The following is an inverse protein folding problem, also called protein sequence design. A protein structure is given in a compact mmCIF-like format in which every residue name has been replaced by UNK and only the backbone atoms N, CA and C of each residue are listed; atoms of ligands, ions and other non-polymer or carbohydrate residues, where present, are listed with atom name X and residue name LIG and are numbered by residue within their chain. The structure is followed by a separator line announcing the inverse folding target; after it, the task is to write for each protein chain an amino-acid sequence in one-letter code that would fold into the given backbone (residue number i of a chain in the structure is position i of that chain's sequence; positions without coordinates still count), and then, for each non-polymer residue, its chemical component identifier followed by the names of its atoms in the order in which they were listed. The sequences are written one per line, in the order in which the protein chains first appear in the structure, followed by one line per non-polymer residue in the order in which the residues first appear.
data_IF_542426617654
#
_entry.id   IF_542426617654
#
_cell.length_a   1.000
_cell.length_b   1.000
_cell.length_c   1.000
_cell.angle_alpha   90.00
_cell.angle_beta   90.00
_cell.angle_gamma   90.00
#
_symmetry.space_group_name_H-M   'P 1'
#
loop_
_entity.id
_entity.type
_entity.pdbx_description
1 polymer ?
#
# COMPACT_ATOMS: atom_id res chain seq x y z
N UNK A 1 -3.42 -7.13 21.19
CA UNK A 1 -4.67 -7.59 21.28
C UNK A 1 -5.43 -8.83 20.09
N UNK A 2 -6.30 -9.43 20.40
CA UNK A 2 -6.95 -10.63 19.98
C UNK A 2 -7.31 -9.99 18.55
N UNK A 3 -6.81 -10.45 17.15
CA UNK A 3 -7.21 -9.55 15.91
C UNK A 3 -8.24 -10.87 15.39
N UNK A 4 -9.26 -9.84 15.09
CA UNK A 4 -11.02 -10.37 14.55
C UNK A 4 -10.25 -11.55 13.51
N UNK A 5 -10.43 -13.02 14.09
CA UNK A 5 -10.26 -14.30 13.51
C UNK A 5 -11.46 -14.44 12.43
N UNK A 6 -12.33 -12.86 11.96
CA UNK A 6 -13.84 -13.87 11.36
C UNK A 6 -13.00 -14.09 9.99
N UNK A 7 -13.31 -14.72 9.18
CA UNK A 7 -13.11 -15.40 8.22
C UNK A 7 -14.80 -15.67 7.06
N UNK A 8 -14.76 -15.26 6.02
CA UNK A 8 -15.78 -15.21 5.22
C UNK A 8 -15.36 -16.51 4.19
N UNK A 9 -16.67 -17.27 3.78
CA UNK A 9 -16.42 -18.61 2.89
C UNK A 9 -16.39 -18.00 1.42
N UNK A 10 -15.50 -18.84 0.69
CA UNK A 10 -16.27 -18.54 -1.22
C UNK A 10 -16.48 -19.64 -1.57
N UNK A 11 -17.67 -20.59 -1.97
CA UNK A 11 -17.76 -21.71 -2.40
C UNK A 11 -18.04 -22.00 -3.56
N UNK A 12 -17.44 -22.93 -4.29
CA UNK A 12 -17.94 -23.18 -5.91
C UNK A 12 -17.53 -24.43 -5.83
N UNK A 13 -18.89 -24.79 -6.26
CA UNK A 13 -19.78 -26.19 -6.30
C UNK A 13 -18.98 -27.09 -5.16
N UNK A 14 -18.20 -28.26 -5.11
CA UNK A 14 -17.63 -28.79 -3.89
C UNK A 14 -16.12 -28.23 -3.07
N UNK A 15 -15.95 -27.18 -3.51
CA UNK A 15 -15.15 -26.62 -2.63
C UNK A 15 -15.22 -25.47 -2.09
N UNK A 16 -14.38 -25.03 -0.81
CA UNK A 16 -14.63 -23.82 -0.06
C UNK A 16 -13.32 -23.73 0.23
N UNK A 17 -13.01 -22.20 0.20
CA UNK A 17 -11.78 -21.62 0.44
C UNK A 17 -12.30 -20.67 1.38
N UNK A 18 -11.49 -20.28 2.08
CA UNK A 18 -11.80 -18.80 3.52
C UNK A 18 -10.75 -18.07 2.79
N UNK A 19 -11.45 -16.68 3.34
CA UNK A 19 -11.00 -15.31 3.04
C UNK A 19 -11.17 -14.59 4.73
N UNK A 20 -9.36 -13.78 5.17
CA UNK A 20 -9.44 -12.85 5.78
C UNK A 20 -10.26 -11.94 5.61
N UNK A 21 -10.46 -10.83 6.56
CA UNK A 21 -10.78 -9.57 6.53
C UNK A 21 -9.32 -8.52 5.84
N UNK A 22 -8.76 -8.85 6.33
CA UNK A 22 -7.33 -8.59 5.53
C UNK A 22 -7.10 -8.89 4.02
N UNK A 23 -7.48 -10.62 3.41
CA UNK A 23 -6.80 -10.77 2.54
C UNK A 23 -8.11 -9.98 1.16
N UNK A 24 -9.73 -10.30 1.72
CA UNK A 24 -10.30 -9.39 0.92
C UNK A 24 -10.21 -7.81 0.67
N UNK A 25 -9.26 -7.07 1.93
CA UNK A 25 -9.26 -5.43 1.46
C UNK A 25 -8.12 -5.30 0.42
N UNK A 26 -7.43 -6.04 -0.34
CA UNK A 26 -6.01 -6.45 -0.51
C UNK A 26 -6.13 -5.64 -1.43
N UNK A 27 -7.05 -5.65 -2.79
CA UNK A 27 -7.22 -5.18 -3.86
C UNK A 27 -8.59 -4.28 -3.72
N UNK A 28 -8.72 -3.34 -2.64
CA UNK A 28 -9.80 -2.96 -2.68
C UNK A 28 -10.49 -1.63 -3.31
N UNK A 29 -11.64 -1.50 -3.99
CA UNK A 29 -12.81 -1.91 -3.65
C UNK A 29 -12.74 -3.31 -4.64
N UNK A 30 -13.49 -3.84 -4.44
CA UNK A 30 -13.77 -5.66 -5.43
C UNK A 30 -14.99 -6.23 -4.65
N UNK A 31 -15.23 -7.38 -5.30
CA UNK A 31 -16.55 -8.10 -5.54
C UNK A 31 -16.51 -8.16 -4.10
N UNK A 32 -15.59 -8.77 -3.20
CA UNK A 32 -15.60 -9.33 -2.03
C UNK A 32 -15.91 -7.99 -1.09
N UNK A 33 -15.21 -7.11 -1.31
CA UNK A 33 -15.24 -6.38 -0.02
C UNK A 33 -16.70 -5.87 -0.49
N UNK A 34 -17.62 -5.34 -1.61
CA UNK A 34 -18.59 -5.48 -1.52
C UNK A 34 -19.88 -6.60 -0.75
N UNK A 35 -19.47 -7.54 -1.28
CA UNK A 35 -20.17 -8.73 -1.25
C UNK A 35 -20.02 -9.09 0.77
N UNK A 36 -18.64 -9.33 1.15
CA UNK A 36 -19.11 -9.51 2.46
C UNK A 36 -18.77 -8.43 3.66
N UNK A 37 -18.67 -7.64 3.38
CA UNK A 37 -18.57 -6.22 3.98
C UNK A 37 -19.94 -5.43 3.89
N UNK A 38 -20.37 -4.19 2.86
CA UNK A 38 -21.05 -3.43 2.40
C UNK A 38 -22.77 -4.63 2.60
N UNK A 39 -22.84 -5.92 2.32
CA UNK A 39 -23.98 -6.41 2.19
C UNK A 39 -23.44 -7.52 3.73
N UNK A 40 -22.92 -7.24 4.51
CA UNK A 40 -22.29 -8.40 5.52
C UNK A 40 -22.85 -9.68 5.41
N UNK A 41 -22.40 -10.22 4.30
CA UNK A 41 -23.24 -11.65 4.13
C UNK A 41 -21.29 -12.49 4.69
N UNK A 42 -21.53 -13.42 5.19
CA UNK A 42 -20.87 -14.24 5.24
C UNK A 42 -19.95 -15.53 4.65
N UNK A 43 -20.50 -15.69 3.41
CA UNK A 43 -20.33 -16.49 2.63
C UNK A 43 -21.35 -16.48 1.29
N UNK A 44 -20.25 -16.59 0.18
CA UNK A 44 -20.93 -16.82 -1.41
C UNK A 44 -20.64 -17.47 -2.32
N UNK A 45 -21.60 -18.22 -2.59
CA UNK A 45 -21.39 -19.57 -4.17
C UNK A 45 -21.31 -18.86 -5.19
N UNK A 46 -20.63 -19.13 -6.20
CA UNK A 46 -19.58 -19.08 -7.53
C UNK A 46 -19.67 -19.51 -8.36
N UNK A 47 -20.16 -19.54 -9.39
CA UNK A 47 -20.01 -20.94 -10.89
C UNK A 47 -18.54 -20.52 -11.55
N UNK A 48 -17.69 -20.14 -10.99
CA UNK A 48 -16.44 -19.93 -11.85
C UNK A 48 -15.17 -21.13 -11.02
N UNK A 49 -14.40 -21.64 -11.81
CA UNK A 49 -13.37 -22.26 -11.89
C UNK A 49 -12.13 -22.53 -10.57
N UNK A 50 -12.12 -23.16 -9.80
CA UNK A 50 -11.99 -23.11 -8.23
C UNK A 50 -10.44 -23.58 -8.49
N UNK A 51 -9.77 -23.87 -9.42
CA UNK A 51 -8.31 -23.86 -9.57
C UNK A 51 -8.02 -22.11 -9.98
N UNK A 52 -8.18 -21.61 -10.72
CA UNK A 52 -7.93 -20.56 -11.10
C UNK A 52 -8.22 -19.49 -9.78
N UNK A 53 -9.33 -19.67 -9.01
CA UNK A 53 -9.29 -19.12 -7.74
C UNK A 53 -8.31 -19.29 -6.97
N UNK A 54 -7.80 -20.34 -6.88
CA UNK A 54 -6.26 -20.78 -5.70
C UNK A 54 -5.49 -19.69 -5.75
N UNK A 55 -5.14 -19.07 -7.43
CA UNK A 55 -4.26 -18.51 -7.96
C UNK A 55 -4.96 -16.95 -7.46
N UNK A 56 -6.11 -16.57 -7.69
CA UNK A 56 -6.71 -15.37 -6.97
C UNK A 56 -6.54 -15.01 -5.74
N UNK A 57 -6.66 -16.19 -4.45
CA UNK A 57 -6.01 -16.34 -3.37
C UNK A 57 -4.65 -15.96 -3.31
N UNK A 58 -3.67 -16.53 -4.25
CA UNK A 58 -2.49 -16.13 -3.31
C UNK A 58 -2.07 -14.62 -3.84
N UNK A 59 -2.58 -14.13 -5.27
CA UNK A 59 -2.67 -12.52 -5.68
C UNK A 59 -3.00 -11.84 -4.41
N UNK A 60 -4.60 -12.47 -3.51
CA UNK A 60 -5.22 -11.50 -2.56
C UNK A 60 -4.42 -11.77 -1.18
N UNK A 61 -3.16 -12.64 -0.99
CA UNK A 61 -2.02 -12.98 -0.38
C UNK A 61 -1.21 -11.87 -0.22
N UNK A 62 -1.27 -11.38 -1.46
CA UNK A 62 0.41 -10.34 -1.84
C UNK A 62 1.21 -11.32 -2.88
N UNK A 63 0.76 -12.24 -2.85
CA UNK A 63 1.83 -13.11 -4.16
C UNK A 63 1.66 -12.41 -5.83
N UNK A 64 3.08 -12.10 -6.16
CA UNK A 64 2.76 -12.01 -7.71
C UNK A 64 2.61 -13.50 -8.07
N UNK A 65 1.66 -13.57 -8.66
CA UNK A 65 1.14 -14.73 -9.54
C UNK A 65 1.38 -15.27 -11.16
N UNK A 66 2.29 -14.45 -11.40
CA UNK A 66 3.13 -14.37 -12.88
C UNK A 66 4.62 -14.71 -12.98
N UNK A 67 5.38 -15.27 -14.31
CA UNK A 67 4.37 -16.20 -14.45
C UNK A 67 3.59 -17.65 -13.97
N UNK A 68 2.39 -17.79 -14.55
CA UNK A 68 1.57 -18.58 -13.76
C UNK A 68 2.49 -20.39 -13.97
N UNK A 69 2.61 -20.57 -12.96
CA UNK A 69 3.19 -22.21 -12.36
C UNK A 69 1.95 -23.06 -12.98
N UNK A 70 2.97 -23.55 -13.79
CA UNK A 70 2.20 -25.00 -15.14
C UNK A 70 1.89 -26.29 -13.69
N UNK A 71 2.39 -26.49 -13.11
CA UNK A 71 2.09 -27.56 -11.92
C UNK A 71 0.96 -27.30 -10.90
N UNK A 72 0.51 -25.98 -10.81
CA UNK A 72 -0.27 -25.44 -10.71
C UNK A 72 -1.65 -25.31 -11.03
N UNK A 73 -1.70 -25.81 -12.59
CA UNK A 73 -2.94 -25.66 -13.20
C UNK A 73 -3.25 -27.35 -13.53
N UNK A 74 -4.91 -27.27 -13.90
CA UNK A 74 -5.61 -28.67 -14.32
C UNK A 74 -4.63 -29.51 -15.37
N UNK A 75 -4.20 -30.79 -15.51
CA UNK A 75 -3.78 -31.05 -16.90
C UNK A 75 -4.34 -30.58 -18.66
N UNK A 76 -5.94 -30.10 -18.13
CA UNK A 76 -6.22 -30.14 -19.37
C UNK A 76 -6.47 -28.43 -20.41
N UNK A 77 -5.67 -27.32 -18.80
CA UNK A 77 -5.15 -26.10 -19.15
C UNK A 77 -3.72 -25.44 -18.67
N UNK A 78 -3.68 -25.24 -20.21
CA UNK A 78 -2.01 -24.46 -20.71
C UNK A 78 -2.20 -23.45 -19.75
N UNK A 79 -1.13 -22.72 -19.51
CA UNK A 79 -0.57 -21.27 -18.73
C UNK A 79 -1.20 -20.34 -20.03
N UNK A 80 -0.97 -20.13 -21.00
CA UNK A 80 -1.57 -19.41 -21.78
C UNK A 80 -3.50 -19.22 -22.05
N UNK A 81 -3.89 -20.18 -21.83
CA UNK A 81 -5.62 -20.43 -21.50
C UNK A 81 -5.69 -20.01 -20.08
N UNK A 82 -4.73 -20.04 -19.12
CA UNK A 82 -4.83 -19.92 -17.91
C UNK A 82 -4.86 -18.70 -17.92
N UNK A 83 -4.32 -17.61 -17.99
CA UNK A 83 -3.75 -16.29 -18.35
C UNK A 83 -5.01 -15.71 -19.00
N UNK A 84 -5.51 -15.87 -19.84
CA UNK A 84 -6.74 -15.39 -20.28
C UNK A 84 -7.70 -15.55 -19.52
N UNK A 85 -8.11 -16.73 -18.76
CA UNK A 85 -9.33 -17.07 -17.96
C UNK A 85 -9.36 -16.41 -16.75
N UNK A 86 -8.37 -16.09 -16.22
CA UNK A 86 -7.45 -15.81 -15.03
C UNK A 86 -7.89 -13.72 -14.77
N UNK A 87 -7.38 -13.33 -16.48
CA UNK A 87 -8.09 -12.27 -16.44
C UNK A 87 -9.92 -11.95 -16.80
N UNK A 88 -10.44 -12.96 -17.06
CA UNK A 88 -11.77 -12.74 -17.23
C UNK A 88 -12.47 -12.94 -15.65
N UNK A 89 -11.21 -13.54 -14.86
CA UNK A 89 -11.68 -13.85 -13.68
C UNK A 89 -11.76 -12.22 -12.55
N UNK A 90 -10.25 -12.17 -13.02
CA UNK A 90 -10.41 -10.55 -12.56
C UNK A 90 -11.09 -9.75 -12.76
N UNK A 91 -11.54 -9.69 -13.48
CA UNK A 91 -12.40 -8.71 -14.48
C UNK A 91 -14.04 -8.78 -13.16
N UNK A 92 -13.98 -10.00 -13.40
CA UNK A 92 -15.24 -10.33 -12.52
C UNK A 92 -15.36 -10.26 -11.21
N UNK A 93 -14.20 -9.93 -10.62
CA UNK A 93 -14.05 -9.86 -9.01
C UNK A 93 -13.70 -8.41 -8.61
N UNK A 94 -13.88 -7.76 -9.90
CA UNK A 94 -13.28 -6.18 -10.06
C UNK A 94 -11.92 -5.77 -9.33
N UNK A 95 -10.79 -7.02 -9.38
CA UNK A 95 -9.79 -7.20 -9.35
C UNK A 95 -8.45 -6.02 -9.63
N UNK A 96 -8.76 -4.69 -10.03
CA UNK A 96 -7.52 -4.04 -10.48
C UNK A 96 -6.54 -3.87 -10.42
N UNK A 97 -5.76 -4.28 -9.43
CA UNK A 97 -4.45 -4.48 -9.08
C UNK A 97 -3.46 -5.58 -10.22
N UNK A 98 -4.43 -6.83 -9.84
CA UNK A 98 -4.86 -7.82 -10.70
C UNK A 98 -4.55 -7.81 -12.16
N UNK A 99 -5.54 -7.21 -12.22
CA UNK A 99 -5.47 -6.63 -14.10
C UNK A 99 -4.65 -5.76 -14.64
N UNK A 100 -3.86 -5.08 -13.74
CA UNK A 100 -2.22 -4.22 -13.78
C UNK A 100 -1.46 -4.91 -13.82
N UNK A 101 -0.94 -6.07 -13.08
CA UNK A 101 -0.09 -6.95 -12.86
C UNK A 101 -0.01 -8.30 -14.01
N UNK A 102 -1.38 -8.18 -14.65
CA UNK A 102 -1.76 -8.95 -16.06
C UNK A 102 -1.48 -8.44 -17.21
N UNK A 103 -1.52 -7.11 -17.26
CA UNK A 103 -1.18 -6.17 -18.26
C UNK A 103 0.03 -5.46 -18.68
N UNK A 104 0.83 -5.26 -17.23
CA UNK A 104 2.28 -5.02 -17.18
C UNK A 104 2.88 -6.06 -15.85
N UNK A 105 3.17 -7.24 -16.24
CA UNK A 105 3.67 -8.20 -15.36
C UNK A 105 5.25 -7.54 -14.28
N UNK A 106 5.42 -7.00 -13.09
CA UNK A 106 6.09 -6.59 -12.29
C UNK A 106 7.52 -7.68 -12.64
N UNK A 107 8.86 -7.16 -12.69
CA UNK A 107 9.61 -7.80 -12.78
C UNK A 107 9.96 -8.55 -11.31
N UNK A 108 9.96 -10.00 -11.12
CA UNK A 108 10.18 -10.64 -10.15
C UNK A 108 10.86 -10.04 -8.54
N UNK A 109 11.46 -8.78 -8.99
CA UNK A 109 12.33 -8.38 -7.95
C UNK A 109 12.13 -6.83 -7.65
N UNK A 110 11.00 -6.44 -8.45
CA UNK A 110 10.99 -4.96 -8.62
C UNK A 110 10.67 -4.35 -6.87
N UNK A 111 11.59 -3.04 -7.14
CA UNK A 111 10.63 -2.60 -5.34
C UNK A 111 9.25 -2.33 -5.51
N UNK A 112 8.77 -1.60 -6.30
CA UNK A 112 6.97 -1.90 -6.58
C UNK A 112 6.31 -2.95 -5.68
N UNK A 113 7.36 -4.21 -6.57
CA UNK A 113 6.49 -5.73 -6.20
C UNK A 113 6.79 -5.93 -4.69
N UNK A 114 8.28 -5.50 -4.17
CA UNK A 114 8.40 -5.56 -3.01
C UNK A 114 7.86 -4.75 -1.98
N UNK A 115 7.02 -3.40 -2.16
CA UNK A 115 6.29 -2.51 -1.62
C UNK A 115 4.67 -3.05 -1.47
N UNK A 116 3.99 -4.14 -2.56
CA UNK A 116 2.89 -4.30 -2.39
C UNK A 116 2.98 -5.49 -1.23
N UNK A 117 3.55 -5.90 -0.49
CA UNK A 117 3.55 -7.07 0.09
C UNK A 117 3.94 -6.55 1.74
N UNK A 118 4.01 -5.29 1.99
CA UNK A 118 3.94 -4.10 3.01
C UNK A 118 3.15 -3.37 3.25
N UNK A 119 2.49 -3.27 4.63
CA UNK A 119 1.63 -2.64 5.10
C UNK A 119 1.88 -1.12 4.79
N UNK A 120 0.97 -0.50 4.12
CA UNK A 120 1.28 1.20 3.84
C UNK A 120 0.44 2.13 4.68
N UNK A 121 1.61 3.19 4.92
CA UNK A 121 1.36 3.90 5.91
C UNK A 121 1.20 5.50 5.45
N UNK A 122 0.74 6.31 6.16
CA UNK A 122 1.23 7.81 5.99
C UNK A 122 1.49 8.12 7.02
N UNK A 123 2.40 8.51 6.84
CA UNK A 123 3.28 9.72 8.08
C UNK A 123 3.37 11.11 7.99
N UNK A 124 2.68 11.95 8.93
CA UNK A 124 3.56 13.22 8.85
C UNK A 124 4.53 13.88 9.78
N UNK A 125 5.55 14.42 9.50
CA UNK A 125 6.81 14.64 9.98
C UNK A 125 6.51 16.92 10.25
N UNK A 126 6.73 16.69 11.36
CA UNK A 126 6.55 18.31 11.62
C UNK A 126 7.27 18.91 12.77
N UNK A 127 8.10 19.94 12.09
CA UNK A 127 9.03 20.73 13.00
C UNK A 127 8.56 21.82 13.32
N UNK A 128 8.23 22.70 14.38
CA UNK A 128 8.42 24.30 14.56
C UNK A 128 9.37 24.80 15.49
N UNK A 129 10.06 25.14 14.40
CA UNK A 129 11.54 26.07 14.75
C UNK A 129 12.22 27.01 13.84
N UNK A 130 13.44 27.55 14.17
CA UNK A 130 14.37 28.07 13.37
C UNK A 130 15.89 27.40 13.10
N UNK A 131 16.37 27.33 12.08
CA UNK A 131 17.46 27.06 11.21
C UNK A 131 17.10 26.35 10.06
N UNK A 132 18.56 25.59 9.75
CA UNK A 132 18.45 24.74 8.62
C UNK A 132 18.06 23.33 9.26
N UNK A 133 17.15 23.00 8.25
CA UNK A 133 16.62 21.25 8.59
C UNK A 133 17.73 20.58 9.08
N UNK A 134 19.16 20.16 7.88
CA UNK A 134 19.64 19.41 8.58
C UNK A 134 20.45 19.57 9.69
N UNK A 135 20.23 20.79 10.63
CA UNK A 135 21.24 20.98 12.02
C UNK A 135 20.12 20.41 12.73
N UNK A 136 18.71 20.47 12.85
CA UNK A 136 17.55 20.17 13.73
C UNK A 136 17.75 18.63 14.74
N UNK A 137 17.93 18.38 15.95
CA UNK A 137 18.02 17.46 16.70
C UNK A 137 16.61 16.58 15.90
N UNK A 138 16.76 15.16 15.91
CA UNK A 138 15.72 14.73 15.83
C UNK A 138 14.44 14.21 16.56
N UNK A 139 14.50 14.84 17.82
CA UNK A 139 13.61 14.77 19.12
C UNK A 139 12.78 15.89 18.93
N UNK A 140 12.93 16.89 18.01
CA UNK A 140 12.58 18.70 17.96
C UNK A 140 11.40 18.07 16.62
N UNK A 141 11.26 16.47 15.86
CA UNK A 141 10.10 16.37 15.32
C UNK A 141 9.30 15.79 15.48
N UNK A 142 8.06 16.20 15.47
CA UNK A 142 6.89 15.04 15.56
C UNK A 142 6.87 14.14 14.82
N UNK A 143 6.39 13.02 14.80
CA UNK A 143 6.24 12.07 13.79
C UNK A 143 4.59 11.30 13.98
N UNK A 144 3.60 11.55 13.03
CA UNK A 144 2.36 11.21 13.21
C UNK A 144 1.51 10.07 12.62
N UNK A 145 1.33 9.11 12.61
CA UNK A 145 0.51 8.35 11.55
C UNK A 145 -0.66 9.16 11.22
N UNK A 146 -1.45 9.45 9.78
CA UNK A 146 -2.10 9.78 9.24
C UNK A 146 -3.18 8.88 8.13
N UNK A 147 -4.42 9.48 8.27
CA UNK A 147 -5.45 8.77 7.53
C UNK A 147 -5.13 9.30 5.95
N UNK A 148 -5.49 8.08 5.30
CA UNK A 148 -4.85 8.30 3.44
C UNK A 148 -5.87 9.51 3.27
N UNK A 149 -7.24 10.08 3.63
CA UNK A 149 -7.85 11.54 3.37
C UNK A 149 -7.50 12.21 4.11
N UNK A 150 -6.82 12.43 5.39
CA UNK A 150 -5.79 13.77 5.85
C UNK A 150 -4.92 14.05 4.79
N UNK A 151 -4.25 12.96 4.37
CA UNK A 151 -2.98 13.41 3.22
C UNK A 151 -3.41 14.04 1.99
N UNK A 152 -4.52 13.32 1.75
CA UNK A 152 -4.99 13.72 0.28
C UNK A 152 -5.59 15.12 0.57
N UNK A 153 -6.25 15.52 1.75
CA UNK A 153 -6.91 16.93 2.01
C UNK A 153 -5.49 17.95 2.21
N UNK A 154 -4.25 17.34 3.44
CA UNK A 154 -3.70 18.34 3.17
C UNK A 154 -2.45 18.30 1.69
N UNK A 155 -2.70 17.91 1.25
CA UNK A 155 -2.17 17.44 -0.51
C UNK A 155 -2.71 18.34 -1.76
N UNK A 156 -4.36 18.71 -1.47
CA UNK A 156 -5.07 19.74 -2.05
C UNK A 156 -4.43 20.94 -1.80
N UNK A 157 -4.51 21.22 -0.17
CA UNK A 157 -4.34 22.27 0.37
C UNK A 157 -3.56 23.39 0.08
N UNK A 158 -2.00 22.33 0.99
CA UNK A 158 -1.14 22.94 1.49
C UNK A 158 0.59 22.67 0.49
N UNK A 159 0.39 21.68 -0.60
CA UNK A 159 1.29 21.49 -1.53
C UNK A 159 1.43 22.34 -2.47
N UNK A 160 2.97 23.01 -1.91
CA UNK A 160 3.51 24.50 -2.60
C UNK A 160 4.28 23.80 -3.59
N UNK A 161 4.90 22.75 -2.66
CA UNK A 161 6.74 22.30 -3.71
C UNK A 161 6.73 20.79 -4.06
N UNK A 162 5.55 20.64 -4.41
CA UNK A 162 5.79 19.23 -5.59
C UNK A 162 6.08 18.91 -7.09
N UNK A 163 5.99 20.30 -7.69
CA UNK A 163 6.75 20.73 -9.10
C UNK A 163 8.26 19.77 -9.35
N UNK A 164 8.12 18.75 -10.22
CA UNK A 164 9.28 18.86 -9.74
C UNK A 164 10.25 19.21 -10.81
N UNK A 165 10.36 20.63 -11.23
CA UNK A 165 11.11 21.06 -12.41
C UNK A 165 11.33 21.92 -12.44
N UNK A 166 11.92 22.68 -10.65
CA UNK A 166 13.31 24.12 -10.65
C UNK A 166 14.30 23.18 -9.85
N UNK A 167 15.37 23.07 -10.26
CA UNK A 167 16.31 22.87 -9.85
C UNK A 167 17.13 23.15 -8.04
N UNK A 168 16.59 24.60 -8.25
CA UNK A 168 16.57 24.66 -6.49
C UNK A 168 15.18 23.57 -5.59
N UNK A 169 14.25 23.00 -6.14
CA UNK A 169 13.32 22.09 -5.37
C UNK A 169 14.30 20.92 -5.48
N UNK A 170 14.79 20.37 -6.22
CA UNK A 170 15.70 19.19 -6.22
C UNK A 170 16.51 19.12 -5.33
N UNK A 171 17.55 20.28 -4.92
CA UNK A 171 18.56 20.72 -3.73
C UNK A 171 17.35 20.24 -2.42
N UNK A 172 16.38 20.83 -2.25
CA UNK A 172 15.75 21.05 -1.24
C UNK A 172 15.43 19.63 -1.06
N UNK A 173 14.65 18.81 -1.49
CA UNK A 173 13.86 17.87 -1.83
C UNK A 173 15.51 16.73 -1.38
N UNK A 174 16.13 16.84 -2.01
CA UNK A 174 17.28 15.83 -1.57
C UNK A 174 17.72 16.28 -0.02
N UNK A 175 17.61 17.51 0.63
CA UNK A 175 17.72 17.95 1.70
C UNK A 175 16.54 17.32 2.62
N UNK A 176 15.10 17.62 1.80
CA UNK A 176 14.44 16.69 2.97
C UNK A 176 14.37 15.55 3.20
N UNK A 177 14.69 14.61 2.20
CA UNK A 177 14.81 13.01 1.72
C UNK A 177 16.23 12.66 2.90
N UNK A 178 17.16 13.55 2.99
CA UNK A 178 17.95 13.16 3.99
C UNK A 178 18.04 13.01 5.12
N UNK A 179 16.81 14.26 5.63
CA UNK A 179 16.20 14.20 6.94
C UNK A 179 15.16 13.18 7.18
N UNK A 180 14.40 13.25 6.71
CA UNK A 180 13.51 12.23 6.69
C UNK A 180 14.08 10.60 6.84
N UNK A 181 14.95 10.45 5.90
CA UNK A 181 15.58 9.13 6.25
C UNK A 181 16.24 9.17 7.98
N UNK A 182 16.79 9.70 8.42
CA UNK A 182 17.15 9.58 9.71
C UNK A 182 16.03 9.71 10.86
N UNK A 183 15.19 10.22 10.43
CA UNK A 183 13.91 10.54 11.42
C UNK A 183 12.70 9.16 11.16
N UNK A 184 13.00 8.54 10.25
CA UNK A 184 11.93 7.11 10.01
C UNK A 184 12.97 5.84 10.90
N UNK A 185 14.30 6.07 10.54
CA UNK A 185 15.11 5.23 11.20
C UNK A 185 15.44 5.24 12.55
N UNK A 186 15.30 6.57 13.13
CA UNK A 186 14.78 6.68 14.26
C UNK A 186 13.74 6.22 15.12
N UNK A 187 12.72 6.65 14.02
CA UNK A 187 11.49 6.47 14.86
C UNK A 187 10.33 5.23 15.05
N UNK A 188 11.08 4.04 14.35
CA UNK A 188 10.73 2.53 13.69
C UNK A 188 11.58 1.98 12.84
N UNK A 189 11.98 0.85 13.53
CA UNK A 189 13.10 -0.77 12.75
C UNK A 189 12.60 -1.30 11.70
N UNK A 190 10.85 -1.15 12.08
CA UNK A 190 9.89 -1.81 10.58
C UNK A 190 10.10 -1.29 9.65
N UNK A 191 10.20 0.06 9.30
CA UNK A 191 10.08 0.94 8.07
C UNK A 191 11.28 0.14 7.37
N UNK A 192 10.60 -0.41 6.55
CA UNK A 192 11.75 -1.29 5.11
C UNK A 192 12.07 -0.12 4.28
N UNK A 193 10.45 0.39 3.96
CA UNK A 193 10.91 1.47 2.13
C UNK A 193 9.86 2.68 2.71
N UNK A 194 10.42 3.48 2.13
CA UNK A 194 9.16 4.86 2.44
C UNK A 194 9.68 6.06 1.09
N UNK A 195 8.87 6.59 0.39
CA UNK A 195 8.81 7.71 -0.50
C UNK A 195 8.13 8.63 0.31
N UNK A 196 9.40 10.46 -0.57
CA UNK A 196 8.35 11.73 0.04
C UNK A 196 7.61 11.52 -1.09
N UNK A 197 6.16 12.13 -0.54
CA UNK A 197 5.00 12.46 -1.29
C UNK A 197 5.14 14.04 -1.63
N UNK A 198 6.00 15.12 -0.51
CA UNK A 198 5.48 16.53 -0.45
C UNK A 198 5.88 16.93 0.92
N UNK A 199 6.42 18.05 0.81
CA UNK A 199 6.84 19.32 2.06
C UNK A 199 6.01 20.38 1.85
N UNK A 200 6.09 21.34 3.47
CA UNK A 200 5.75 22.39 3.23
C UNK A 200 6.80 23.38 4.14
N UNK A 201 6.56 24.19 3.94
CA UNK A 201 7.71 25.25 4.73
C UNK A 201 6.39 26.79 4.71
N UNK A 202 6.00 26.73 6.15
CA UNK A 202 4.93 27.99 6.47
C UNK A 202 6.25 28.98 7.09
N UNK A 203 5.96 30.23 7.28
CA UNK A 203 6.34 31.01 8.30
C UNK A 203 5.58 31.26 9.52
N UNK A 204 6.06 31.65 10.21
CA UNK A 204 5.02 31.86 12.02
C UNK A 204 5.40 32.87 12.20
N UNK A 205 4.72 33.47 13.41
CA UNK A 205 5.52 34.06 14.25
C UNK A 205 6.92 34.04 14.51
N UNK A 206 7.38 35.67 15.22
CA UNK A 206 8.69 34.97 16.11
C UNK A 206 9.89 34.90 14.72
N UNK A 207 9.27 34.79 13.74
CA UNK A 207 10.31 34.34 12.28
C UNK A 207 10.83 32.78 12.50
N UNK A 208 9.34 32.12 13.33
CA UNK A 208 9.49 30.64 12.47
C UNK A 208 9.02 29.90 11.70
N UNK A 209 9.64 28.82 11.50
CA UNK A 209 8.83 27.82 10.04
C UNK A 209 8.26 26.79 11.03
N UNK A 210 7.08 26.43 10.45
CA UNK A 210 6.29 25.58 10.66
C UNK A 210 7.18 24.73 9.39
N UNK A 211 7.35 23.27 9.52
CA UNK A 211 7.51 22.71 8.77
C UNK A 211 7.45 21.12 8.61
N UNK A 212 6.89 20.85 7.37
CA UNK A 212 5.88 19.77 7.39
C UNK A 212 6.08 18.61 5.72
N UNK A 213 6.39 17.47 6.68
CA UNK A 213 7.01 16.30 5.49
C UNK A 213 5.53 15.36 5.33
N UNK A 214 5.54 15.57 4.14
CA UNK A 214 4.88 13.86 4.28
C UNK A 214 4.88 12.33 3.62
N UNK A 215 5.11 11.37 4.15
CA UNK A 215 5.82 10.62 3.40
C UNK A 215 4.88 9.24 3.40
N UNK A 216 5.08 8.42 2.68
CA UNK A 216 4.36 7.12 2.36
C UNK A 216 5.43 5.91 2.91
N UNK A 217 5.05 4.97 4.10
CA UNK A 217 5.96 4.41 4.36
C UNK A 217 5.35 2.83 4.43
N UNK A 218 6.16 1.85 4.10
CA UNK A 218 6.19 0.55 3.90
C UNK A 218 6.86 -0.22 4.84
N UNK A 219 5.88 -1.13 5.82
CA UNK A 219 6.70 -2.31 7.20
C UNK A 219 5.82 -3.28 6.68
N UNK A 220 6.57 -4.21 7.18
CA UNK A 220 6.40 -5.95 7.42
C UNK A 220 5.01 -6.01 8.86
N UNK A 221 4.65 -5.27 9.26
CA UNK A 221 3.46 -5.36 10.04
C UNK A 221 2.65 -3.81 10.11
N UNK A 222 2.12 -4.09 10.95
CA UNK A 222 0.98 -2.73 11.48
C UNK A 222 1.84 -2.13 12.02
N UNK A 223 2.37 -0.67 11.77
CA UNK A 223 3.33 0.21 12.41
C UNK A 223 3.21 0.57 14.00
N UNK A 224 4.20 0.34 14.90
CA UNK A 224 4.37 0.63 16.17
C UNK A 224 5.25 1.79 15.90
N UNK A 225 5.42 3.04 16.91
CA UNK A 225 6.38 3.96 16.40
C UNK A 225 6.67 3.90 18.24
N UNK A 226 7.73 4.68 18.19
CA UNK A 226 8.07 5.47 19.42
C UNK A 226 8.34 6.25 19.28
N UNK A 227 7.27 6.80 20.18
CA UNK A 227 6.87 8.42 20.81
C UNK A 227 7.62 8.91 21.83
#
# INVERSE_FOLDING_TARGET
MAGDTHTYKVIFEDQTFKLTKIQIHFDSPNYFTFHFLDRSEGEVELTRDPHLFRIIIDYLNGYCVLPINPNRLPPSISPDIALVNLRVDAVFYELHGLLDMLDSPPTPLSLEYRKQRLFHHYLMIVHLGKGKLERIPLDNFHVMLVEKRQFDDWFRTENQFTDRTNKYQLTIAAQVRGVGNKILKNVSDQIQEWDLLGWSKERKENNNYLRTMMVQVWSQSELSMRL
#
